data_IF_456423670862
#
_entry.id   IF_456423670862
#
_cell.length_a   1.000
_cell.length_b   1.000
_cell.length_c   1.000
_cell.angle_alpha   90.00
_cell.angle_beta   90.00
_cell.angle_gamma   90.00
#
_symmetry.space_group_name_H-M   'P 1'
#
loop_
_entity.id
_entity.type
_entity.pdbx_description
1 polymer ?
#
# COMPACT_ATOMS: atom_id res chain seq x y z
N UNK A 1 -5.75 -11.38 8.08
CA UNK A 1 -5.60 -10.30 6.77
C UNK A 1 -6.67 -10.18 6.19
N UNK A 2 -8.00 -10.55 5.86
CA UNK A 2 -8.89 -10.47 4.96
C UNK A 2 -9.46 -9.40 6.17
N UNK A 3 -10.07 -10.12 6.98
CA UNK A 3 -10.65 -9.02 8.52
C UNK A 3 -10.35 -7.61 8.34
N UNK A 4 -8.84 -7.12 8.01
CA UNK A 4 -8.16 -5.82 7.97
C UNK A 4 -8.59 -5.15 7.45
N UNK A 5 -8.81 -5.44 5.90
CA UNK A 5 -9.40 -4.73 4.96
C UNK A 5 -11.13 -4.95 4.59
N UNK A 6 -11.55 -6.38 5.23
CA UNK A 6 -13.17 -5.95 4.96
C UNK A 6 -13.97 -5.37 4.91
N UNK A 7 -14.36 -4.93 3.70
CA UNK A 7 -16.11 -3.90 4.23
C UNK A 7 -14.99 -2.63 4.28
N UNK A 8 -14.33 -2.52 4.08
CA UNK A 8 -13.58 -1.32 4.12
C UNK A 8 -14.06 -0.18 3.19
N UNK A 9 -14.70 1.00 3.71
CA UNK A 9 -15.14 2.26 3.51
C UNK A 9 -14.18 3.25 2.70
N UNK A 10 -13.18 3.06 2.96
CA UNK A 10 -12.09 3.79 3.21
C UNK A 10 -10.79 3.32 2.00
N UNK A 11 -10.78 2.22 1.83
CA UNK A 11 -10.19 1.26 0.96
C UNK A 11 -10.09 2.04 -0.45
N UNK A 12 -10.89 1.69 -0.87
CA UNK A 12 -11.65 2.86 -2.54
C UNK A 12 -11.12 3.85 -2.65
N UNK A 13 -12.06 4.47 -1.85
CA UNK A 13 -11.31 6.03 -1.74
C UNK A 13 -9.94 6.52 -1.42
N UNK A 14 -9.20 5.94 -0.87
CA UNK A 14 -7.87 6.35 -0.28
C UNK A 14 -6.81 6.11 -1.07
N UNK A 15 -7.10 4.27 -1.68
CA UNK A 15 -6.33 3.80 -2.71
C UNK A 15 -6.34 3.97 -3.69
N UNK A 16 -8.08 3.33 -4.47
CA UNK A 16 -8.52 2.59 -6.32
C UNK A 16 -8.49 3.91 -6.67
N UNK A 17 -9.02 5.36 -5.93
CA UNK A 17 -9.37 6.32 -6.52
C UNK A 17 -8.48 7.09 -7.17
N UNK A 18 -7.25 6.89 -6.25
CA UNK A 18 -5.76 7.51 -6.90
C UNK A 18 -5.86 6.87 -8.61
N UNK A 19 -6.10 5.58 -8.84
CA UNK A 19 -5.84 5.06 -10.12
C UNK A 19 -6.88 5.11 -11.08
N UNK A 20 -8.42 5.79 -10.76
CA UNK A 20 -9.34 5.71 -11.38
C UNK A 20 -8.93 6.35 -12.76
N UNK A 21 -7.83 6.49 -12.95
CA UNK A 21 -7.42 7.57 -14.68
C UNK A 21 -7.13 6.07 -15.65
N UNK A 22 -7.04 4.41 -14.68
CA UNK A 22 -6.38 2.63 -15.24
C UNK A 22 -7.94 2.46 -15.52
N UNK A 23 -8.64 2.16 -14.36
CA UNK A 23 -9.63 1.76 -14.42
C UNK A 23 -10.72 2.51 -13.84
N UNK A 24 -11.97 2.73 -14.43
CA UNK A 24 -13.18 3.60 -14.25
C UNK A 24 -13.45 3.31 -13.41
N UNK A 25 -13.92 1.88 -12.67
CA UNK A 25 -14.86 1.03 -11.74
C UNK A 25 -14.29 1.19 -10.40
N UNK A 26 -13.73 2.45 -9.56
CA UNK A 26 -12.63 2.17 -8.73
C UNK A 26 -13.28 1.65 -7.52
N UNK A 27 -14.73 1.89 -7.33
CA UNK A 27 -15.27 1.27 -5.57
C UNK A 27 -15.32 -0.32 -5.32
N UNK A 28 -15.41 -0.21 -4.23
CA UNK A 28 -15.44 -2.25 -4.10
C UNK A 28 -16.54 -2.28 -3.02
N UNK A 29 -17.50 -3.26 -3.40
CA UNK A 29 -18.15 -3.99 -3.08
C UNK A 29 -17.73 -5.02 -2.22
N UNK A 30 -17.74 -5.34 -1.08
CA UNK A 30 -17.52 -6.49 -0.51
C UNK A 30 -18.89 -7.80 -0.08
N UNK A 31 -18.75 -8.99 -0.89
CA UNK A 31 -19.45 -10.23 -0.62
C UNK A 31 -19.18 -10.66 0.74
N UNK A 32 -19.89 -11.15 1.58
CA UNK A 32 -20.68 -11.40 2.96
C UNK A 32 -20.06 -13.08 2.42
N UNK A 33 -20.44 -13.57 1.51
CA UNK A 33 -20.51 -14.94 0.96
C UNK A 33 -19.32 -15.71 0.98
N UNK A 34 -18.54 -14.50 -0.17
CA UNK A 34 -17.51 -15.30 -0.43
C UNK A 34 -16.34 -14.95 -0.43
N UNK A 35 -16.65 -13.57 0.87
CA UNK A 35 -15.45 -13.46 1.95
C UNK A 35 -13.98 -12.23 0.77
N UNK A 36 -14.82 -11.74 0.24
CA UNK A 36 -13.64 -11.09 -0.82
C UNK A 36 -14.53 -9.88 -1.49
N UNK A 37 -13.76 -8.78 -1.96
CA UNK A 37 -14.47 -7.91 -2.69
C UNK A 37 -14.73 -8.55 -3.91
N UNK A 38 -16.08 -8.32 -4.69
CA UNK A 38 -16.66 -8.70 -6.01
C UNK A 38 -16.03 -8.38 -6.93
N UNK A 39 -15.49 -9.07 -7.70
CA UNK A 39 -15.10 -9.03 -9.03
C UNK A 39 -15.91 -7.95 -10.17
N UNK A 40 -15.74 -7.45 -10.43
CA UNK A 40 -16.64 -5.86 -11.40
C UNK A 40 -15.26 -5.53 -13.34
N UNK A 41 -16.65 -5.53 -13.88
CA UNK A 41 -15.82 -5.34 -15.26
C UNK A 41 -14.96 -4.40 -15.11
N UNK A 42 -14.10 -3.42 -15.76
CA UNK A 42 -13.20 -2.59 -15.57
C UNK A 42 -12.68 -1.74 -13.92
N UNK A 43 -12.45 -2.92 -12.97
CA UNK A 43 -12.35 -2.18 -11.46
C UNK A 43 -11.33 -3.12 -10.80
N UNK A 44 -10.82 -2.74 -9.77
CA UNK A 44 -9.76 -3.29 -9.12
C UNK A 44 -9.79 -4.73 -8.34
N UNK A 45 -11.05 -4.72 -7.99
CA UNK A 45 -11.48 -5.87 -6.88
C UNK A 45 -10.67 -7.36 -7.18
N UNK A 46 -10.34 -7.56 -8.11
CA UNK A 46 -9.80 -8.71 -8.30
C UNK A 46 -8.37 -8.73 -7.82
N UNK A 47 -7.67 -7.64 -8.31
CA UNK A 47 -6.13 -7.67 -8.38
C UNK A 47 -6.05 -6.81 -6.60
N UNK A 48 -7.14 -6.20 -5.88
CA UNK A 48 -7.19 -6.49 -4.74
C UNK A 48 -7.31 -7.52 -3.56
N UNK A 49 -8.02 -7.99 -4.11
CA UNK A 49 -8.29 -9.60 -3.18
C UNK A 49 -7.17 -10.50 -3.63
N UNK A 50 -6.27 -10.69 -5.03
CA UNK A 50 -5.35 -11.48 -5.01
C UNK A 50 -3.89 -10.48 -3.98
N UNK A 51 -3.95 -8.98 -4.10
CA UNK A 51 -2.96 -8.58 -2.95
C UNK A 51 -3.26 -8.99 -1.44
N UNK A 52 -4.54 -9.23 -0.92
CA UNK A 52 -5.02 -9.14 -0.18
C UNK A 52 -4.38 -10.47 0.44
N UNK A 53 -4.23 -11.35 -0.23
CA UNK A 53 -4.29 -13.17 0.15
C UNK A 53 -2.65 -12.86 0.05
N UNK A 54 -1.90 -12.15 -0.76
CA UNK A 54 -0.54 -12.45 -0.79
C UNK A 54 0.54 -11.87 0.38
N UNK A 55 -0.15 -10.32 0.89
CA UNK A 55 -0.02 -9.76 1.95
C UNK A 55 -0.39 -10.81 3.16
N UNK A 56 -1.55 -11.45 3.01
CA UNK A 56 -1.72 -12.04 4.35
C UNK A 56 -0.16 -13.39 4.09
N UNK A 57 0.11 -13.70 3.37
CA UNK A 57 1.07 -15.18 3.26
C UNK A 57 2.58 -14.32 3.77
N UNK A 58 2.93 -13.39 3.81
CA UNK A 58 4.53 -12.43 4.27
C UNK A 58 4.11 -12.67 5.59
N UNK A 59 5.77 -12.85 6.12
CA UNK A 59 6.42 -12.68 7.23
C UNK A 59 6.56 -10.79 7.52
N UNK A 60 5.74 -10.22 8.33
CA UNK A 60 6.00 -8.81 8.12
C UNK A 60 7.22 -8.58 9.02
N UNK A 61 8.24 -7.24 8.76
CA UNK A 61 9.07 -6.65 9.15
C UNK A 61 8.84 -6.64 10.44
N UNK A 62 10.21 -6.60 11.02
CA UNK A 62 9.76 -6.10 13.01
C UNK A 62 9.73 -4.92 13.23
N UNK A 63 10.80 -4.10 12.33
CA UNK A 63 10.43 -2.52 11.90
C UNK A 63 10.00 -2.65 10.75
N UNK A 64 8.56 -1.59 10.98
CA UNK A 64 7.67 -1.59 9.65
C UNK A 64 8.39 -0.70 8.73
N UNK A 65 9.18 0.27 9.17
CA UNK A 65 10.00 1.21 8.23
C UNK A 65 10.90 1.17 7.71
N UNK A 66 11.34 -0.22 7.71
CA UNK A 66 12.89 -0.92 7.21
C UNK A 66 12.73 -0.97 5.87
N UNK A 67 11.78 -1.25 5.37
CA UNK A 67 11.09 -1.50 4.23
C UNK A 67 11.15 -0.41 3.04
N UNK A 68 10.56 1.17 3.93
CA UNK A 68 10.45 1.94 3.30
C UNK A 68 11.68 2.90 3.25
N UNK A 69 12.18 2.81 4.06
CA UNK A 69 13.82 3.06 4.62
C UNK A 69 14.35 2.88 3.11
N UNK A 70 14.50 1.26 2.73
CA UNK A 70 14.99 1.08 1.45
C UNK A 70 14.64 1.37 -0.19
N UNK A 71 13.35 1.94 0.14
CA UNK A 71 12.58 2.32 -0.82
C UNK A 71 13.34 3.32 -1.31
N UNK A 72 13.36 4.68 -0.52
CA UNK A 72 13.73 5.50 -0.44
C UNK A 72 15.58 5.72 -0.34
N UNK A 73 16.18 5.23 0.02
CA UNK A 73 17.59 4.66 -0.22
C UNK A 73 17.94 4.37 -1.60
N UNK A 74 16.99 3.89 -2.43
CA UNK A 74 17.03 3.69 -4.07
C UNK A 74 17.21 5.20 -4.53
N UNK A 75 16.76 5.77 -3.89
CA UNK A 75 16.40 7.61 -4.31
C UNK A 75 17.39 8.22 -4.61
N UNK A 76 17.74 8.40 -2.97
CA UNK A 76 18.78 9.32 -2.61
C UNK A 76 19.68 9.03 -3.20
N UNK A 77 20.68 10.33 -3.12
CA UNK A 77 21.43 10.76 -4.46
C UNK A 77 21.49 10.84 -5.68
N UNK A 78 20.21 10.76 -6.49
CA UNK A 78 19.54 10.82 -7.68
C UNK A 78 19.37 12.37 -7.72
N UNK A 79 19.83 12.49 -9.31
CA UNK A 79 20.06 14.02 -9.46
C UNK A 79 18.09 14.68 -9.82
N UNK A 80 18.22 15.88 -8.62
CA UNK A 80 17.18 16.53 -8.15
C UNK A 80 16.26 15.98 -7.15
N UNK A 81 17.02 14.69 -6.47
CA UNK A 81 16.49 14.85 -5.27
C UNK A 81 17.22 14.93 -3.84
N UNK A 82 17.06 16.16 -3.53
CA UNK A 82 17.93 16.12 -2.09
C UNK A 82 17.09 15.18 -0.74
N UNK A 83 17.64 14.55 -1.16
CA UNK A 83 16.90 13.31 -0.09
C UNK A 83 17.62 13.36 1.50
N UNK A 84 17.15 13.23 2.38
CA UNK A 84 17.83 13.03 3.55
C UNK A 84 16.69 12.53 5.12
N UNK A 85 17.26 11.43 5.80
CA UNK A 85 17.00 11.15 6.61
C UNK A 85 16.79 11.73 8.30
N UNK A 86 15.58 12.34 8.44
CA UNK A 86 15.54 13.36 10.00
C UNK A 86 14.87 12.53 11.05
N UNK A 87 15.43 11.75 11.61
CA UNK A 87 14.82 10.89 12.72
C UNK A 87 14.36 9.86 12.11
N UNK A 88 12.61 9.58 12.36
CA UNK A 88 12.54 8.48 11.48
C UNK A 88 11.36 9.13 10.20
N UNK A 89 11.91 10.45 9.53
CA UNK A 89 11.01 10.78 8.40
C UNK A 89 11.90 11.18 7.62
N UNK A 90 11.74 11.09 6.02
CA UNK A 90 12.31 11.06 4.82
C UNK A 90 12.08 12.57 4.74
N UNK A 91 12.90 13.47 4.18
CA UNK A 91 12.96 15.11 3.70
C UNK A 91 13.35 15.24 2.80
N UNK A 92 12.88 16.22 1.78
CA UNK A 92 13.28 16.94 0.58
C UNK A 92 11.92 16.33 -0.41
N UNK A 93 11.35 15.54 -0.32
CA UNK A 93 10.20 14.90 -1.18
C UNK A 93 8.86 14.22 -0.69
N UNK A 94 8.12 14.38 -1.52
CA UNK A 94 6.64 13.90 -0.90
C UNK A 94 6.71 12.55 -0.56
N UNK A 95 6.09 11.37 0.39
CA UNK A 95 6.56 10.41 0.70
C UNK A 95 6.15 9.50 -0.32
N UNK A 96 4.64 9.60 -0.95
CA UNK A 96 4.48 8.50 -1.68
C UNK A 96 5.39 8.33 -3.08
N UNK A 97 5.92 10.16 -3.54
CA UNK A 97 6.65 9.70 -5.03
C UNK A 97 7.97 9.32 -4.58
N UNK A 98 8.41 9.74 -3.09
CA UNK A 98 9.69 8.78 -2.71
C UNK A 98 9.93 7.30 -2.67
N UNK A 99 8.44 6.68 -2.27
CA UNK A 99 8.10 5.24 -2.30
C UNK A 99 8.07 4.51 -4.09
N UNK A 100 7.14 5.26 -4.88
CA UNK A 100 6.99 5.38 -5.91
C UNK A 100 8.30 4.92 -6.66
N UNK A 101 9.20 6.10 -7.05
CA UNK A 101 10.29 6.31 -7.64
C UNK A 101 11.17 5.01 -7.23
N UNK A 102 11.28 4.92 -5.86
CA UNK A 102 12.13 4.03 -5.15
C UNK A 102 12.14 2.87 -5.70
N UNK A 103 10.49 1.79 -6.15
CA UNK A 103 9.88 0.79 -6.28
C UNK A 103 10.19 0.66 -7.49
N UNK A 104 10.44 1.21 -8.63
CA UNK A 104 11.11 0.94 -10.02
C UNK A 104 11.81 0.09 -10.08
N UNK A 105 13.00 -0.01 -9.04
CA UNK A 105 14.17 -1.13 -9.13
C UNK A 105 13.87 -1.78 -7.65
N UNK A 106 12.53 -2.08 -7.74
CA UNK A 106 11.94 -2.92 -6.44
C UNK A 106 11.55 -4.21 -7.11
N UNK A 107 12.62 -5.20 -7.47
CA UNK A 107 12.12 -6.84 -8.02
C UNK A 107 10.74 -7.38 -7.25
N UNK A 108 10.07 -7.35 -8.49
CA UNK A 108 8.56 -8.42 -7.51
C UNK A 108 7.82 -7.46 -6.86
N UNK A 109 7.74 -6.02 -6.55
CA UNK A 109 7.44 -5.10 -5.23
C UNK A 109 8.17 -5.63 -3.65
N UNK A 110 9.67 -6.42 -3.94
CA UNK A 110 9.36 -6.84 -2.57
C UNK A 110 9.51 -5.77 -1.77
N UNK A 111 9.85 -5.05 -1.53
CA UNK A 111 9.75 -3.91 -0.74
C UNK A 111 9.12 -3.41 -0.56
N UNK A 112 7.98 -2.90 -1.12
CA UNK A 112 6.51 -2.45 -1.29
C UNK A 112 5.26 -3.32 -0.65
N UNK A 113 5.79 -4.71 -0.56
CA UNK A 113 4.43 -5.42 -0.33
C UNK A 113 5.30 -6.04 1.51
N UNK A 114 6.45 -5.74 1.67
CA UNK A 114 6.64 -5.64 3.46
C UNK A 114 6.47 -4.45 4.02
N UNK A 115 6.34 -3.30 3.29
CA UNK A 115 6.35 -2.11 4.16
C UNK A 115 4.86 -2.11 4.67
N UNK A 116 4.14 -2.81 3.23
CA UNK A 116 2.47 -2.76 3.33
C UNK A 116 2.30 -3.75 4.59
N UNK A 117 2.70 -4.96 3.98
CA UNK A 117 2.69 -6.06 5.76
C UNK A 117 2.86 -5.24 6.94
N UNK A 118 4.41 -4.57 7.03
CA UNK A 118 5.21 -4.43 8.22
C UNK A 118 4.00 -2.91 9.09
N UNK A 119 3.25 -1.82 7.90
CA UNK A 119 2.28 -0.87 8.73
C UNK A 119 0.64 -2.04 9.04
N UNK A 120 0.90 -3.23 8.01
CA UNK A 120 -0.59 -3.44 8.99
C UNK A 120 -0.53 -4.04 10.35
N UNK A 121 0.93 -4.87 10.63
CA UNK A 121 1.22 -5.10 11.71
C UNK A 121 1.36 -4.67 12.76
N UNK A 122 2.19 -3.53 12.12
CA UNK A 122 1.77 -2.58 13.49
C UNK A 122 0.43 -1.47 13.93
N UNK A 123 -0.10 -1.54 12.92
CA UNK A 123 -1.37 -1.15 13.17
C UNK A 123 -2.68 -2.27 14.20
N UNK A 124 -2.43 -3.16 13.62
CA UNK A 124 -2.88 -4.88 14.63
C UNK A 124 -2.00 -4.61 16.34
N UNK A 125 -0.77 -4.60 16.38
CA UNK A 125 -0.34 -4.28 17.42
C UNK A 125 -0.67 -3.42 18.34
N UNK A 126 -0.88 -2.07 17.68
CA UNK A 126 -1.79 -1.22 18.73
C UNK A 126 -3.09 -0.84 18.62
N UNK A 127 -3.50 -2.29 18.55
CA UNK A 127 -4.98 -2.71 18.60
C UNK A 127 -5.98 -1.45 17.67
N UNK A 128 -5.38 -1.40 16.24
CA UNK A 128 -5.93 -0.70 15.08
C UNK A 128 -6.53 -2.06 13.75
N UNK A 129 -7.80 -2.83 14.57
CA UNK A 129 -8.00 -4.54 14.00
C UNK A 129 -8.40 -3.96 12.34
N UNK A 130 -8.92 -2.92 11.69
CA UNK A 130 -9.54 -2.65 10.13
C UNK A 130 -8.61 -1.53 10.40
N UNK A 131 -9.04 -1.49 8.17
CA UNK A 131 -7.81 -0.54 7.93
C UNK A 131 -8.80 1.03 7.94
N UNK A 132 -9.93 0.83 8.25
CA UNK A 132 -10.73 2.35 8.56
C UNK A 132 -10.34 2.53 9.81
N UNK A 133 -9.70 2.17 10.58
CA UNK A 133 -9.81 2.34 12.29
C UNK A 133 -8.03 2.96 11.94
N UNK A 134 -7.47 2.93 11.41
CA UNK A 134 -5.83 3.14 11.06
C UNK A 134 -5.70 4.58 11.80
N UNK A 135 -5.05 5.38 12.40
CA UNK A 135 -4.37 7.13 12.81
C UNK A 135 -4.24 7.14 10.61
N UNK A 136 -4.48 8.31 10.82
CA UNK A 136 -4.91 8.84 9.51
C UNK A 136 -3.60 9.02 8.76
N UNK A 137 -2.68 9.37 9.67
CA UNK A 137 -1.13 9.32 8.43
C UNK A 137 -0.72 7.89 8.55
N UNK A 138 -0.84 6.99 9.09
CA UNK A 138 -0.27 5.63 9.07
C UNK A 138 -1.51 5.68 7.31
N UNK A 139 -2.54 5.04 7.67
CA UNK A 139 -3.85 4.72 7.02
C UNK A 139 -3.48 5.44 5.67
N UNK A 140 -3.12 6.77 5.52
CA UNK A 140 -2.93 7.62 4.23
C UNK A 140 -1.73 6.67 3.57
N UNK A 141 -0.73 6.50 4.21
CA UNK A 141 0.94 6.19 3.39
C UNK A 141 0.49 4.44 3.02
N UNK A 142 -0.16 3.84 3.77
CA UNK A 142 -0.81 2.31 3.49
C UNK A 142 -1.51 2.56 2.47
N UNK A 143 -2.38 3.28 2.63
CA UNK A 143 -3.59 3.28 0.78
C UNK A 143 -2.54 3.67 -0.38
N UNK A 144 -1.55 4.97 -0.41
CA UNK A 144 -0.55 5.50 -1.08
C UNK A 144 -0.11 4.02 -1.92
N UNK A 145 0.93 2.97 -0.86
CA UNK A 145 1.54 1.86 -1.10
C UNK A 145 0.65 0.95 -1.54
N UNK A 146 -0.58 0.55 -1.27
CA UNK A 146 -1.06 -0.25 -1.90
C UNK A 146 -1.42 -0.27 -3.31
N UNK A 147 -1.90 1.41 -3.49
CA UNK A 147 -2.04 2.11 -4.87
C UNK A 147 -0.63 1.66 -5.86
N UNK A 148 0.10 2.57 -5.11
CA UNK A 148 1.39 2.52 -6.08
C UNK A 148 2.09 0.34 -6.23
N UNK A 149 1.76 -0.32 -6.06
CA UNK A 149 1.92 -2.09 -5.95
C UNK A 149 0.71 -2.27 -7.04
N UNK A 150 -0.50 -1.50 -6.70
CA UNK A 150 -1.69 -1.91 -8.19
C UNK A 150 -1.04 -1.07 -9.14
N UNK A 151 -0.43 -0.05 -9.26
CA UNK A 151 -0.27 0.79 -10.75
C UNK A 151 0.76 -0.09 -10.69
N UNK A 152 1.64 -0.86 -10.59
CA UNK A 152 2.91 -1.37 -10.91
C UNK A 152 2.31 -3.01 -11.89
N UNK A 153 1.49 -3.53 -10.99
CA UNK A 153 0.84 -4.83 -11.41
C UNK A 153 -0.40 -4.17 -12.40
N UNK A 154 -0.53 -3.42 -12.97
CA UNK A 154 -1.67 -2.53 -14.12
C UNK A 154 -0.66 -2.52 -15.48
N UNK A 155 0.53 -2.00 -15.22
CA UNK A 155 1.79 -1.74 -15.81
C UNK A 155 3.11 -2.80 -16.85
N UNK A 156 3.21 -3.52 -15.59
CA UNK A 156 3.70 -4.85 -16.03
C UNK A 156 3.16 -5.59 -17.02
#
# INVERSE_FOLDING_TARGET
MKDFFRNSWLLDELALRQLSHINGNWELTWSDSDDLYEPEDDSFASKVNDLIEELGSLTPPTQYHDNEDRLAEQVQGRPGWDLCKVGTRWIGGDYPIILEQGSFNDNAQHNLMLAAAGRIKAAIDRGQMHFDEMEKSHQKILADVLAIILYHRTNA
#
